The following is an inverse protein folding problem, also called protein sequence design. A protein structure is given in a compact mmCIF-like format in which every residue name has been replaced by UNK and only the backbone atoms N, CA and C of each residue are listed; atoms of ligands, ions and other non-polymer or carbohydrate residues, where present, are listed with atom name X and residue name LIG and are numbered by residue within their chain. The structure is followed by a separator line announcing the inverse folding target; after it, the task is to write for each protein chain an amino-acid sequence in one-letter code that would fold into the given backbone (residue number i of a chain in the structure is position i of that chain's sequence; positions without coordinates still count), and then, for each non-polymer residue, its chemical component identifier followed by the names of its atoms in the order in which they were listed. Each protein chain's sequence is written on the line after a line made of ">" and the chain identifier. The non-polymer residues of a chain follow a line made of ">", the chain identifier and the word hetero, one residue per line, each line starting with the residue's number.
data_IF_958564258267
#
_entry.id   IF_958564258267
#
_cell.length_a   1.000
_cell.length_b   1.000
_cell.length_c   1.000
_cell.angle_alpha   90.00
_cell.angle_beta   90.00
_cell.angle_gamma   90.00
#
_symmetry.space_group_name_H-M   'P 1'
#
loop_
_entity.id
_entity.type
_entity.pdbx_description
1 polymer ?
#
# COMPACT_ATOMS: atom_id res chain seq x y z
N UNK A 1 -17.21 -13.43 16.66
CA UNK A 1 -15.60 -13.72 15.60
C UNK A 1 -15.42 -14.95 15.65
N UNK A 2 -15.85 -15.80 14.76
CA UNK A 2 -15.11 -17.22 14.90
C UNK A 2 -13.86 -17.20 14.35
N UNK A 3 -13.09 -18.11 15.06
CA UNK A 3 -11.56 -18.24 14.70
C UNK A 3 -11.12 -18.17 13.28
N UNK A 4 -11.80 -18.59 11.96
CA UNK A 4 -11.41 -18.28 10.96
C UNK A 4 -12.03 -16.79 10.81
N UNK A 5 -12.09 -16.39 10.93
CA UNK A 5 -12.93 -15.18 10.82
C UNK A 5 -11.34 -14.00 11.32
N UNK A 6 -11.03 -14.58 12.35
CA UNK A 6 -9.82 -13.70 12.72
C UNK A 6 -8.69 -13.76 12.34
N UNK A 7 -8.22 -14.92 11.66
CA UNK A 7 -7.06 -15.37 11.00
C UNK A 7 -7.35 -14.81 9.83
N UNK A 8 -8.41 -15.20 9.47
CA UNK A 8 -8.77 -14.34 7.90
C UNK A 8 -7.78 -12.86 7.72
N UNK A 9 -8.32 -11.82 9.17
CA UNK A 9 -7.94 -10.91 9.35
C UNK A 9 -6.70 -10.59 9.45
N UNK A 10 -6.21 -11.30 10.00
CA UNK A 10 -4.37 -11.38 10.11
C UNK A 10 -3.97 -11.47 8.87
N UNK A 11 -4.20 -12.60 7.98
CA UNK A 11 -3.56 -12.97 6.57
C UNK A 11 -4.26 -11.21 5.84
N UNK A 12 -5.08 -10.64 5.83
CA UNK A 12 -5.29 -9.11 4.86
C UNK A 12 -4.79 -8.21 5.80
N UNK A 13 -4.94 -8.24 7.16
CA UNK A 13 -3.59 -6.85 7.78
C UNK A 13 -1.85 -7.48 7.30
N UNK A 14 -1.60 -8.22 6.84
CA UNK A 14 -0.36 -8.99 6.83
C UNK A 14 0.53 -7.49 6.02
N UNK A 15 1.59 -6.89 7.11
CA UNK A 15 3.05 -6.20 6.37
C UNK A 15 2.88 -6.53 4.73
N UNK A 16 3.67 -5.64 3.95
CA UNK A 16 4.09 -5.92 2.63
C UNK A 16 5.19 -6.71 3.11
N UNK A 17 5.43 -7.97 2.23
CA UNK A 17 6.70 -8.72 2.15
C UNK A 17 6.58 -9.66 3.40
N UNK A 18 5.72 -9.70 4.36
CA UNK A 18 5.91 -10.65 5.27
C UNK A 18 5.19 -11.34 6.02
N UNK A 19 3.71 -11.67 4.71
CA UNK A 19 2.48 -12.65 4.73
C UNK A 19 2.94 -13.89 5.21
N UNK A 20 4.10 -14.49 4.15
CA UNK A 20 4.73 -15.69 4.66
C UNK A 20 4.96 -15.95 6.47
N UNK A 21 5.34 -15.52 6.77
CA UNK A 21 5.31 -15.14 8.40
C UNK A 21 4.55 -15.22 8.96
N UNK A 22 3.40 -13.96 8.60
CA UNK A 22 2.58 -14.39 9.59
C UNK A 22 1.38 -15.27 9.37
N UNK A 23 1.59 -16.08 8.32
CA UNK A 23 1.43 -17.85 7.50
C UNK A 23 1.71 -18.75 8.87
N UNK A 24 3.37 -18.41 8.40
CA UNK A 24 3.71 -19.76 10.18
C UNK A 24 3.50 -19.25 10.92
N UNK A 25 3.95 -17.85 11.49
CA UNK A 25 2.85 -17.72 13.26
C UNK A 25 1.34 -18.22 13.39
N UNK A 26 0.42 -18.06 12.37
CA UNK A 26 -0.79 -18.48 12.29
C UNK A 26 -0.82 -20.36 12.59
N UNK A 27 -0.06 -20.79 11.32
CA UNK A 27 -0.10 -22.37 11.63
C UNK A 27 0.62 -22.76 12.98
N UNK A 28 1.41 -22.06 13.83
CA UNK A 28 2.35 -22.27 14.53
C UNK A 28 1.31 -22.27 16.15
N UNK A 29 -0.09 -21.27 15.45
CA UNK A 29 -1.00 -20.80 16.89
C UNK A 29 -1.92 -21.70 16.43
N UNK A 30 -2.13 -21.91 15.66
CA UNK A 30 -3.41 -23.49 15.40
C UNK A 30 -3.44 -24.59 15.01
N UNK A 31 -2.57 -24.96 15.36
CA UNK A 31 -1.66 -26.83 15.40
C UNK A 31 -2.70 -27.49 15.79
N UNK A 32 -2.85 -27.26 17.08
CA UNK A 32 -3.86 -28.37 18.16
C UNK A 32 -5.09 -27.98 18.14
N UNK A 33 -5.71 -27.09 17.71
CA UNK A 33 -7.23 -26.64 17.55
C UNK A 33 -8.01 -26.57 16.36
N UNK A 34 -7.04 -26.68 15.00
CA UNK A 34 -7.60 -26.22 13.94
C UNK A 34 -6.61 -26.38 12.56
N UNK A 35 -5.99 -27.83 12.68
CA UNK A 35 -4.71 -27.82 11.62
C UNK A 35 -5.14 -27.34 10.62
N UNK A 36 -6.60 -27.92 10.04
CA UNK A 36 -6.60 -27.05 8.13
C UNK A 36 -7.21 -25.89 8.32
N UNK A 37 -7.03 -25.00 9.18
CA UNK A 37 -7.49 -23.76 9.10
C UNK A 37 -7.12 -23.49 7.82
N UNK A 38 -5.59 -22.94 7.87
CA UNK A 38 -5.25 -22.87 6.26
C UNK A 38 -5.76 -23.05 5.31
N UNK A 39 -6.12 -23.66 5.20
CA UNK A 39 -7.12 -24.29 3.68
C UNK A 39 -8.02 -23.92 3.60
N UNK A 40 -8.23 -22.98 4.57
CA UNK A 40 -10.41 -22.58 4.67
C UNK A 40 -9.74 -20.79 4.20
N UNK A 41 -8.57 -20.59 4.04
CA UNK A 41 -8.27 -18.92 4.40
C UNK A 41 -7.84 -18.34 2.79
N UNK A 42 -8.30 -19.56 1.51
CA UNK A 42 -8.28 -18.96 0.21
C UNK A 42 -8.83 -17.55 -0.14
N UNK A 43 -10.09 -17.11 0.26
CA UNK A 43 -10.44 -16.14 0.08
C UNK A 43 -9.47 -15.18 0.18
N UNK A 44 -8.87 -15.15 1.90
CA UNK A 44 -8.34 -14.21 2.74
C UNK A 44 -7.09 -14.01 1.64
N UNK A 45 -6.19 -14.85 1.06
CA UNK A 45 -5.21 -14.78 0.17
C UNK A 45 -5.73 -14.37 -0.74
N UNK A 46 -6.95 -14.50 -1.68
CA UNK A 46 -7.16 -13.35 -2.92
C UNK A 46 -7.68 -12.37 -2.40
N UNK A 47 -7.41 -11.92 -1.74
CA UNK A 47 -8.57 -10.77 -1.22
C UNK A 47 -7.24 -9.64 -0.91
N UNK A 48 -6.12 -10.18 0.25
CA UNK A 48 -4.62 -10.11 0.12
C UNK A 48 -3.97 -9.80 -0.98
N UNK A 49 -3.71 -10.38 -1.85
CA UNK A 49 -3.35 -10.82 -2.95
C UNK A 49 -3.75 -9.49 -4.04
N UNK A 50 -4.61 -9.73 -4.27
CA UNK A 50 -5.52 -8.47 -4.98
C UNK A 50 -5.53 -7.08 -4.35
N UNK A 51 -5.55 -6.56 -3.58
CA UNK A 51 -5.90 -5.42 -2.50
C UNK A 51 -4.47 -5.05 -2.88
N UNK A 52 -3.29 -5.93 -2.25
CA UNK A 52 -1.83 -5.28 -1.87
C UNK A 52 -1.15 -5.09 -3.89
N UNK A 53 -2.14 -5.45 -4.53
CA UNK A 53 -1.08 -5.97 -6.28
C UNK A 53 0.26 -7.00 -6.25
N UNK A 54 0.24 -7.71 -5.50
CA UNK A 54 1.02 -8.50 -5.24
C UNK A 54 1.62 -8.95 -6.81
N UNK A 55 2.74 -8.90 -7.19
CA UNK A 55 3.68 -8.63 -7.98
C UNK A 55 4.43 -10.48 -7.95
N UNK A 56 4.15 -11.02 -9.27
CA UNK A 56 5.00 -12.13 -9.67
C UNK A 56 5.58 -12.33 -10.79
N UNK A 57 6.50 -12.95 -10.66
CA UNK A 57 7.23 -13.09 -12.38
C UNK A 57 6.36 -14.60 -13.14
N UNK A 58 5.96 -14.54 -14.23
CA UNK A 58 5.65 -15.70 -15.21
C UNK A 58 6.83 -16.82 -15.27
N UNK A 59 6.47 -17.91 -15.47
CA UNK A 59 7.62 -18.94 -16.05
C UNK A 59 8.52 -18.11 -17.52
N UNK A 60 9.41 -17.99 -17.01
CA UNK A 60 10.59 -17.71 -18.29
C UNK A 60 10.70 -16.08 -18.76
N UNK A 61 10.10 -15.04 -17.44
CA UNK A 61 10.10 -13.53 -17.81
C UNK A 61 10.83 -13.50 -16.71
N UNK A 62 11.56 -12.21 -17.41
CA UNK A 62 12.07 -11.24 -16.43
C UNK A 62 11.30 -10.33 -15.31
N UNK A 63 10.44 -9.71 -16.23
CA UNK A 63 9.35 -8.72 -15.69
C UNK A 63 8.47 -9.48 -14.79
N UNK A 64 7.83 -8.69 -13.61
CA UNK A 64 7.08 -8.95 -13.21
C UNK A 64 5.62 -8.65 -13.53
N UNK A 65 4.22 -9.52 -13.52
CA UNK A 65 3.34 -8.69 -13.48
C UNK A 65 2.37 -8.66 -12.05
N UNK A 66 1.60 -8.14 -12.13
CA UNK A 66 0.30 -8.35 -11.34
C UNK A 66 -0.64 -8.43 -10.84
N UNK A 67 -1.14 -9.02 -9.66
CA UNK A 67 -2.57 -10.06 -9.24
C UNK A 67 -3.53 -8.31 -8.64
N UNK A 68 -4.49 -8.42 -9.47
CA UNK A 68 -5.62 -7.59 -9.41
C UNK A 68 -6.49 -7.89 -9.67
N UNK A 69 -7.98 -7.19 -8.69
CA UNK A 69 -9.26 -7.42 -9.51
C UNK A 69 -9.67 -7.30 -10.56
N UNK A 70 -8.81 -5.96 -11.37
CA UNK A 70 -8.84 -5.26 -12.88
C UNK A 70 -8.33 -6.20 -13.43
N UNK A 71 -7.75 -7.13 -13.68
CA UNK A 71 -6.82 -7.89 -14.48
C UNK A 71 -7.51 -9.70 -14.05
N UNK A 72 -8.45 -10.04 -12.94
CA UNK A 72 -8.77 -10.88 -12.69
C UNK A 72 -10.09 -11.90 -13.97
N UNK A 73 -9.52 -12.68 -14.79
CA UNK A 73 -10.46 -13.40 -15.59
C UNK A 73 -11.57 -13.64 -15.20
N UNK A 74 -11.63 -14.17 -13.96
CA UNK A 74 -12.33 -15.74 -13.20
C UNK A 74 -11.43 -16.60 -13.01
N UNK A 75 -11.97 -17.52 -12.25
CA UNK A 75 -11.25 -19.01 -11.68
C UNK A 75 -9.66 -19.26 -11.23
N UNK A 76 -9.24 -18.04 -10.68
CA UNK A 76 -8.04 -18.05 -10.79
C UNK A 76 -7.43 -17.66 -11.48
N UNK A 77 -7.58 -16.97 -12.53
CA UNK A 77 -6.93 -16.61 -13.99
C UNK A 77 -6.82 -15.66 -13.46
N UNK A 78 -5.45 -14.72 -14.29
CA UNK A 78 -5.47 -13.23 -14.42
C UNK A 78 -4.76 -12.81 -15.82
N UNK A 79 -5.07 -11.59 -16.34
CA UNK A 79 -3.70 -11.72 -17.61
C UNK A 79 -3.23 -10.46 -17.12
N UNK A 80 -2.40 -10.67 -18.33
CA UNK A 80 -1.22 -8.99 -18.43
C UNK A 80 -1.21 -8.77 -20.14
N UNK A 81 -1.83 -7.73 -19.91
CA UNK A 81 -1.34 -6.89 -21.47
C UNK A 81 -0.24 -6.79 -21.99
N UNK A 82 1.05 -6.40 -21.19
CA UNK A 82 2.00 -5.95 -21.99
C UNK A 82 2.93 -6.92 -22.14
N UNK A 83 2.78 -8.49 -22.05
CA UNK A 83 3.63 -9.33 -22.30
C UNK A 83 2.19 -10.49 -23.29
N UNK A 84 0.74 -9.80 -23.76
CA UNK A 84 -0.02 -10.71 -24.49
C UNK A 84 -0.44 -11.73 -23.48
N UNK A 85 -0.63 -12.07 -22.66
CA UNK A 85 -0.53 -13.34 -21.75
C UNK A 85 -1.85 -13.52 -20.18
N UNK A 86 -2.04 -14.45 -20.72
CA UNK A 86 -3.04 -14.89 -19.14
C UNK A 86 -2.32 -16.27 -18.23
N UNK A 87 -2.98 -16.43 -17.46
CA UNK A 87 -2.26 -17.12 -16.07
C UNK A 87 -2.81 -17.61 -15.26
N UNK A 88 -2.74 -18.73 -15.01
CA UNK A 88 -3.55 -18.75 -13.65
C UNK A 88 -2.73 -18.53 -12.23
N UNK A 89 -3.19 -18.49 -11.19
CA UNK A 89 -2.14 -18.09 -10.12
C UNK A 89 -2.95 -18.89 -8.39
N UNK A 90 -2.38 -18.82 -7.85
CA UNK A 90 -2.17 -19.66 -6.57
C UNK A 90 -2.23 -18.87 -5.49
N UNK A 91 -3.34 -18.35 -4.65
CA UNK A 91 -3.04 -17.13 -3.75
C UNK A 91 -2.58 -17.58 -2.31
N UNK A 92 -2.58 -18.83 -2.81
CA UNK A 92 -2.12 -19.73 -0.79
C UNK A 92 -0.11 -19.79 -1.40
N UNK A 93 0.35 -20.33 -2.45
CA UNK A 93 2.13 -20.18 -3.04
C UNK A 93 2.15 -18.96 -3.73
N UNK A 94 1.32 -18.28 -4.08
CA UNK A 94 1.79 -16.51 -4.74
C UNK A 94 2.52 -17.31 -5.67
N UNK A 95 2.29 -18.21 -6.73
CA UNK A 95 3.20 -18.60 -7.87
C UNK A 95 1.67 -18.55 -9.13
N UNK A 96 2.79 -18.28 -10.33
CA UNK A 96 2.08 -18.13 -11.48
C UNK A 96 2.26 -19.54 -12.03
N UNK A 97 1.55 -19.96 -12.89
CA UNK A 97 1.37 -21.08 -13.88
C UNK A 97 0.23 -21.51 -15.11
N UNK A 98 0.44 -22.31 -16.01
CA UNK A 98 -0.16 -22.39 -17.06
C UNK A 98 -0.55 -21.19 -18.24
N UNK A 99 1.07 -20.45 -18.17
CA UNK A 99 0.67 -19.29 -18.89
C UNK A 99 0.11 -19.24 -20.46
N UNK A 100 -0.48 -18.81 -21.05
CA UNK A 100 -1.00 -19.14 -22.19
C UNK A 100 -1.60 -17.72 -22.84
N UNK A 101 -1.45 -17.54 -24.14
CA UNK A 101 -1.37 -16.33 -25.20
C UNK A 101 -2.79 -15.36 -25.06
N UNK A 102 -3.22 -14.32 -24.63
CA UNK A 102 -4.03 -13.52 -24.53
C UNK A 102 -3.95 -12.47 -24.85
N UNK A 103 -4.72 -12.22 -25.55
CA UNK A 103 -4.28 -10.45 -26.41
C UNK A 103 -5.46 -9.99 -26.22
N UNK A 104 -5.35 -8.89 -25.71
CA UNK A 104 -6.36 -7.43 -25.67
C UNK A 104 -7.18 -7.18 -26.66
N UNK A 105 -8.52 -7.30 -26.71
CA UNK A 105 -9.32 -6.91 -27.55
C UNK A 105 -10.51 -5.78 -27.05
N UNK A 106 -10.80 -5.11 -27.87
CA UNK A 106 -11.57 -3.86 -27.35
C UNK A 106 -11.81 -2.70 -27.75
N UNK A 107 -12.77 -1.87 -27.62
CA UNK A 107 -12.59 -0.47 -27.81
C UNK A 107 -11.82 0.44 -27.26
N UNK A 108 -11.36 0.04 -25.84
CA UNK A 108 -9.91 1.27 -25.19
C UNK A 108 -8.53 0.35 -25.73
N UNK A 109 -8.34 -1.10 -26.21
CA UNK A 109 -7.31 -1.49 -26.68
C UNK A 109 -6.26 -0.44 -27.10
N UNK A 110 -6.67 0.35 -27.53
CA UNK A 110 -5.38 1.17 -28.70
C UNK A 110 -4.82 2.24 -26.83
N UNK A 111 -5.78 2.86 -26.52
CA UNK A 111 -5.72 3.59 -25.74
C UNK A 111 -4.82 2.87 -24.30
N UNK A 112 -5.30 1.89 -24.22
CA UNK A 112 -4.69 1.17 -23.25
C UNK A 112 -3.27 0.58 -23.19
N UNK A 113 -2.59 -0.06 -24.73
CA UNK A 113 -1.60 0.25 -25.04
C UNK A 113 -0.42 1.27 -24.84
N UNK A 114 -1.19 2.48 -25.55
CA UNK A 114 -0.80 3.78 -25.58
C UNK A 114 -0.62 4.18 -23.95
N UNK A 115 -1.20 3.72 -23.16
CA UNK A 115 -1.04 3.94 -21.40
C UNK A 115 0.13 3.59 -21.73
N UNK A 116 -0.33 2.16 -21.28
CA UNK A 116 1.67 1.10 -20.80
C UNK A 116 2.50 1.41 -21.74
N UNK A 117 2.63 2.06 -22.75
CA UNK A 117 3.49 2.67 -23.50
C UNK A 117 4.44 3.77 -23.22
N UNK A 118 3.48 4.55 -22.85
CA UNK A 118 3.95 5.56 -21.87
C UNK A 118 4.49 5.78 -20.15
N UNK A 119 3.73 5.14 -19.87
CA UNK A 119 3.94 4.53 -18.04
C UNK A 119 4.89 3.69 -17.85
N UNK A 120 5.04 2.76 -18.53
CA UNK A 120 6.68 2.16 -18.36
C UNK A 120 7.98 3.02 -18.40
N UNK A 121 8.14 4.47 -18.70
CA UNK A 121 9.64 5.10 -18.72
C UNK A 121 9.00 5.56 -17.38
N UNK A 122 8.09 6.37 -17.17
CA UNK A 122 8.22 7.06 -16.19
C UNK A 122 7.88 6.12 -14.72
N UNK A 123 7.31 4.49 -14.56
CA UNK A 123 7.53 3.92 -13.59
C UNK A 123 9.19 3.70 -13.14
N UNK A 124 9.60 3.17 -14.40
CA UNK A 124 11.57 3.25 -14.32
C UNK A 124 12.05 4.21 -13.76
N UNK A 125 11.69 5.46 -14.21
CA UNK A 125 12.37 6.50 -13.29
C UNK A 125 12.54 6.84 -12.10
N UNK A 126 10.49 7.05 -12.07
CA UNK A 126 10.44 7.27 -10.48
C UNK A 126 10.71 5.99 -9.44
N UNK A 127 10.71 4.77 -10.04
CA UNK A 127 10.84 3.51 -8.77
C UNK A 127 11.36 2.69 -8.90
N UNK A 128 12.22 2.02 -8.16
CA UNK A 128 13.67 1.06 -8.39
C UNK A 128 13.21 0.22 -8.45
N UNK A 129 12.10 -0.57 -7.77
CA UNK A 129 11.53 -1.88 -8.16
C UNK A 129 10.12 -1.91 -8.04
N UNK A 130 9.23 -1.70 -9.29
CA UNK A 130 8.26 -1.47 -9.27
C UNK A 130 7.20 -2.55 -10.19
N UNK A 131 5.94 -3.04 -10.65
CA UNK A 131 5.16 -3.42 -11.56
C UNK A 131 4.08 -1.90 -12.20
N UNK A 132 3.70 -2.54 -13.15
CA UNK A 132 2.59 -1.68 -13.44
C UNK A 132 1.94 -2.29 -14.14
N UNK A 133 0.16 -1.76 -14.33
CA UNK A 133 -0.74 -2.75 -15.39
C UNK A 133 -1.46 -1.72 -15.88
N UNK A 134 -2.12 -1.72 -16.75
CA UNK A 134 -3.25 -1.20 -17.31
C UNK A 134 -4.61 -2.00 -17.81
N UNK A 135 -5.70 -1.98 -17.27
CA UNK A 135 -7.09 -2.82 -17.90
C UNK A 135 -8.09 -2.39 -18.08
N UNK A 136 -8.85 -2.42 -19.29
CA UNK A 136 -10.13 -2.03 -19.21
C UNK A 136 -11.13 -2.65 -18.31
N UNK A 137 -11.87 -1.84 -17.38
CA UNK A 137 -12.71 -2.46 -16.90
C UNK A 137 -14.24 -2.09 -17.06
N UNK A 138 -15.41 -2.79 -16.31
CA UNK A 138 -16.44 -2.39 -16.39
C UNK A 138 -17.09 -2.40 -17.87
N UNK A 139 -16.99 -3.96 -18.28
CA UNK A 139 -16.97 -4.04 -19.64
C UNK A 139 -16.49 -3.12 -20.90
N UNK A 140 -15.61 -2.97 -20.76
CA UNK A 140 -14.57 -1.56 -21.44
C UNK A 140 -15.22 -0.15 -21.12
N UNK A 141 -15.74 0.09 -20.62
CA UNK A 141 -16.48 1.52 -20.76
C UNK A 141 -15.55 2.18 -19.51
N UNK A 142 -14.12 1.27 -18.83
CA UNK A 142 -13.45 3.11 -18.11
C UNK A 142 -11.85 2.07 -18.31
N UNK A 143 -10.92 2.31 -17.56
CA UNK A 143 -9.45 2.07 -17.87
C UNK A 143 -8.53 2.26 -16.76
N UNK A 144 -8.80 0.98 -15.86
CA UNK A 144 -8.00 0.75 -14.52
C UNK A 144 -6.22 1.11 -14.81
N UNK A 145 -5.55 1.78 -14.22
CA UNK A 145 -4.04 1.90 -14.25
C UNK A 145 -3.57 1.97 -13.14
N UNK A 146 -2.75 0.81 -12.44
CA UNK A 146 -2.02 -0.10 -11.53
C UNK A 146 -0.90 0.61 -10.91
N UNK A 147 0.00 1.51 -10.16
CA UNK A 147 1.52 1.02 -10.48
C UNK A 147 1.83 0.38 -8.85
N UNK A 148 2.29 -0.33 -9.06
CA UNK A 148 2.76 -1.13 -7.37
C UNK A 148 4.34 -0.83 -7.18
N UNK A 149 5.11 -0.22 -6.09
CA UNK A 149 6.53 -0.26 -6.27
C UNK A 149 6.62 -0.71 -4.77
N UNK A 150 7.53 -2.02 -4.53
CA UNK A 150 7.83 -2.15 -3.49
C UNK A 150 9.36 -2.79 -2.88
N UNK A 151 10.08 -2.05 -1.84
CA UNK A 151 11.04 -2.39 -1.36
C UNK A 151 11.40 -3.22 -0.16
N UNK A 152 12.00 -4.25 0.23
CA UNK A 152 12.06 -4.71 0.76
C UNK A 152 13.09 -4.99 1.77
N UNK A 153 13.52 -5.30 2.79
CA UNK A 153 14.61 -4.84 3.65
C UNK A 153 14.70 -5.50 4.72
N UNK A 154 14.41 -6.79 5.29
CA UNK A 154 14.08 -7.97 6.11
C UNK A 154 15.65 -7.65 6.48
N UNK A 155 16.62 -7.90 6.26
CA UNK A 155 17.84 -7.74 7.05
C UNK A 155 17.85 -6.71 8.25
N UNK A 156 17.30 -5.38 7.13
CA UNK A 156 17.40 -4.52 7.92
C UNK A 156 15.93 -4.03 8.90
N UNK A 157 15.17 -4.78 9.21
CA UNK A 157 13.70 -5.06 9.85
C UNK A 157 13.04 -3.83 9.42
N UNK A 158 12.81 -3.45 7.53
CA UNK A 158 11.89 -2.88 7.19
C UNK A 158 11.24 -2.91 5.99
N UNK A 159 10.43 -3.18 5.69
CA UNK A 159 8.97 -3.74 4.32
C UNK A 159 8.73 -1.85 4.06
N UNK A 160 8.09 -1.80 2.62
CA UNK A 160 7.77 -0.71 2.22
C UNK A 160 7.19 -0.94 0.70
N UNK A 161 5.73 -0.50 0.52
CA UNK A 161 5.13 -0.72 -0.39
C UNK A 161 4.42 0.77 -1.01
N UNK A 162 4.48 1.02 -2.25
CA UNK A 162 3.26 2.19 -2.66
C UNK A 162 2.67 1.68 -3.68
N UNK A 163 1.40 2.22 -3.47
CA UNK A 163 0.41 1.30 -4.25
C UNK A 163 -0.27 2.85 -5.07
N UNK A 164 -0.49 2.50 -6.30
CA UNK A 164 -1.33 3.48 -6.96
C UNK A 164 -2.53 3.53 -7.80
N UNK A 165 -3.89 3.22 -7.63
CA UNK A 165 -4.83 3.06 -8.46
C UNK A 165 -5.37 4.09 -9.14
N UNK A 166 -5.53 4.34 -10.24
CA UNK A 166 -6.34 5.23 -11.39
C UNK A 166 -7.21 4.61 -12.00
N UNK A 167 -8.61 4.86 -11.71
CA UNK A 167 -9.94 4.69 -12.20
C UNK A 167 -9.79 5.96 -13.54
N UNK A 168 -9.87 5.59 -15.03
CA UNK A 168 -9.95 6.63 -15.94
C UNK A 168 -11.33 5.99 -16.82
N UNK A 169 -12.03 7.23 -16.85
CA UNK A 169 -13.38 7.18 -18.25
C UNK A 169 -13.05 7.96 -18.95
N UNK A 170 -12.30 7.34 -20.18
CA UNK A 170 -12.11 8.06 -21.61
C UNK A 170 -13.49 9.22 -22.10
N UNK A 171 -14.75 9.02 -22.05
CA UNK A 171 -15.85 9.75 -22.34
C UNK A 171 -15.53 11.40 -21.80
N UNK A 172 -15.62 11.20 -20.42
CA UNK A 172 -15.74 12.14 -19.59
C UNK A 172 -14.08 12.89 -19.15
N UNK A 173 -13.18 12.11 -19.41
CA UNK A 173 -11.58 12.22 -19.06
C UNK A 173 -11.62 12.55 -17.42
N UNK A 174 -12.44 12.25 -16.95
CA UNK A 174 -12.55 12.03 -15.69
C UNK A 174 -11.83 11.21 -15.04
N UNK A 175 -11.09 11.50 -14.03
CA UNK A 175 -9.04 10.13 -13.37
C UNK A 175 -9.67 10.35 -11.91
N UNK A 176 -10.39 9.30 -11.38
CA UNK A 176 -10.48 8.89 -10.05
C UNK A 176 -9.55 7.94 -9.39
N UNK A 177 -8.49 8.26 -8.31
CA UNK A 177 -7.42 6.92 -8.21
C UNK A 177 -7.60 7.42 -6.18
N UNK A 178 -6.94 6.61 -6.14
CA UNK A 178 -6.03 6.50 -4.83
C UNK A 178 -4.83 6.32 -4.31
N UNK A 179 -3.58 6.76 -3.76
CA UNK A 179 -2.41 6.65 -3.46
C UNK A 179 -2.72 5.80 -2.08
N UNK A 180 -1.60 4.85 -2.23
CA UNK A 180 -1.77 4.10 -0.69
C UNK A 180 -0.19 3.95 -0.61
N UNK A 181 0.70 4.17 0.52
CA UNK A 181 1.88 4.12 1.21
C UNK A 181 1.80 2.90 2.44
N UNK A 182 2.57 1.69 2.49
CA UNK A 182 2.97 0.81 3.97
C UNK A 182 3.94 0.75 3.90
N UNK A 183 4.57 1.43 5.01
CA UNK A 183 6.05 1.18 5.93
C UNK A 183 6.07 0.53 6.60
N UNK A 184 6.68 -0.73 7.28
CA UNK A 184 6.76 -1.60 8.39
C UNK A 184 8.80 -1.49 9.02
N UNK A 185 8.33 -0.77 10.21
CA UNK A 185 10.10 -1.03 10.17
C UNK A 185 9.76 -1.84 12.15
N UNK A 186 10.56 -2.51 11.68
CA UNK A 186 10.50 -3.38 13.32
C UNK A 186 11.94 -4.01 14.00
N UNK A 187 12.77 -2.79 13.65
CA UNK A 187 13.92 -3.25 14.75
C UNK A 187 13.73 -2.91 16.16
N UNK A 188 14.03 -3.65 17.41
CA UNK A 188 13.60 -3.28 18.99
C UNK A 188 12.22 -2.59 19.27
N UNK A 189 11.43 -2.60 18.27
CA UNK A 189 9.64 -2.18 18.67
C UNK A 189 9.10 -2.53 16.99
N UNK A 190 7.93 -2.03 17.03
CA UNK A 190 7.37 -2.11 15.89
C UNK A 190 6.22 -0.46 15.82
N UNK A 191 6.60 -0.39 14.37
CA UNK A 191 6.62 0.98 14.09
C UNK A 191 5.66 0.79 12.16
N UNK A 192 4.44 1.21 12.55
CA UNK A 192 3.93 1.22 10.92
C UNK A 192 3.42 2.18 10.02
N UNK A 193 3.90 2.73 8.77
CA UNK A 193 3.10 4.42 8.46
C UNK A 193 1.90 3.62 7.21
N UNK A 194 0.55 3.78 7.53
CA UNK A 194 -0.11 3.17 6.39
C UNK A 194 -0.96 4.68 6.08
N UNK A 195 -1.21 4.87 4.62
CA UNK A 195 -1.37 6.29 3.91
C UNK A 195 -2.59 5.70 2.77
N UNK A 196 -4.00 6.43 3.41
CA UNK A 196 -4.90 6.21 2.47
C UNK A 196 -5.26 7.65 1.57
N UNK A 197 -4.95 8.17 0.39
CA UNK A 197 -5.04 9.34 0.02
C UNK A 197 -5.60 9.42 -1.63
N UNK A 198 -7.55 9.30 -1.31
CA UNK A 198 -8.26 9.83 -2.49
C UNK A 198 -7.58 11.48 -3.74
N UNK A 199 -7.67 11.04 -4.77
CA UNK A 199 -7.17 11.72 -5.79
C UNK A 199 -8.32 11.66 -6.26
N UNK A 200 -8.80 12.83 -7.17
CA UNK A 200 -9.39 13.51 -8.32
C UNK A 200 -9.06 14.33 -8.77
N UNK A 201 -9.31 14.27 -10.82
CA UNK A 201 -8.60 14.96 -11.78
C UNK A 201 -9.34 14.84 -12.75
N UNK A 202 -9.23 15.65 -14.03
CA UNK A 202 -9.60 15.65 -15.40
C UNK A 202 -8.99 16.16 -16.01
N UNK A 203 -9.12 15.19 -17.45
CA UNK A 203 -7.70 15.14 -18.51
C UNK A 203 -8.23 15.81 -19.85
N UNK A 204 -8.38 16.89 -20.12
CA UNK A 204 -9.03 17.35 -21.14
C UNK A 204 -8.81 16.72 -22.56
N UNK A 205 -7.52 16.02 -22.75
CA UNK A 205 -6.98 15.50 -24.40
C UNK A 205 -6.78 13.87 -23.34
N UNK A 206 -7.47 12.80 -23.74
CA UNK A 206 -7.12 11.59 -23.41
C UNK A 206 -6.34 11.09 -24.39
N UNK A 207 -4.91 10.80 -24.47
CA UNK A 207 -3.96 9.87 -24.29
C UNK A 207 -3.05 9.40 -23.48
N UNK A 208 -2.33 8.80 -24.22
CA UNK A 208 -1.34 7.68 -22.68
C UNK A 208 -0.16 9.13 -22.17
N UNK A 209 0.39 10.30 -22.87
CA UNK A 209 0.95 10.94 -22.53
C UNK A 209 0.43 11.71 -21.61
N UNK A 210 -0.64 12.42 -21.54
CA UNK A 210 -1.44 13.24 -20.80
C UNK A 210 -1.73 12.26 -19.62
N UNK A 211 -2.33 11.12 -19.44
CA UNK A 211 -2.86 10.18 -18.48
C UNK A 211 -1.43 10.13 -18.07
N UNK A 212 -0.30 10.07 -17.94
CA UNK A 212 0.92 9.82 -17.06
C UNK A 212 1.61 11.09 -16.79
N UNK A 213 1.29 12.23 -17.37
CA UNK A 213 1.75 13.88 -17.02
C UNK A 213 0.92 14.01 -15.48
N UNK A 214 -0.81 13.64 -15.73
CA UNK A 214 -1.22 13.85 -14.66
C UNK A 214 -1.21 13.04 -13.35
N UNK A 215 -0.83 11.62 -13.84
CA UNK A 215 -0.10 10.78 -12.54
C UNK A 215 0.95 11.11 -11.96
N UNK A 216 2.16 11.79 -12.83
CA UNK A 216 3.30 11.78 -12.30
C UNK A 216 3.33 13.40 -11.67
N UNK A 217 2.38 14.64 -12.35
CA UNK A 217 2.25 15.81 -11.20
C UNK A 217 1.21 15.09 -9.70
N UNK A 218 0.49 14.35 -9.79
CA UNK A 218 -0.35 13.92 -8.85
C UNK A 218 0.55 13.37 -7.73
N UNK A 219 1.41 12.12 -8.14
CA UNK A 219 1.88 11.59 -7.27
C UNK A 219 3.21 12.37 -6.73
N UNK A 220 3.87 13.03 -7.21
CA UNK A 220 4.86 14.59 -7.18
C UNK A 220 4.38 14.66 -5.99
N UNK A 221 3.15 15.39 -6.40
CA UNK A 221 2.39 16.06 -4.98
C UNK A 221 2.17 15.56 -3.98
N UNK A 222 1.54 14.30 -3.88
CA UNK A 222 1.39 13.67 -2.52
C UNK A 222 2.59 13.74 -2.05
N UNK A 223 3.77 12.69 -2.59
CA UNK A 223 5.21 12.97 -2.01
C UNK A 223 5.49 13.83 -0.91
N UNK A 224 5.48 14.93 -2.14
CA UNK A 224 5.38 16.52 -1.48
C UNK A 224 4.68 16.68 -0.03
N UNK A 225 3.87 15.99 -0.15
CA UNK A 225 2.49 16.10 1.09
C UNK A 225 2.97 15.17 2.39
N UNK A 226 3.27 13.99 1.79
CA UNK A 226 3.54 13.28 2.99
C UNK A 226 5.15 13.60 3.50
N UNK A 227 6.11 14.05 2.74
CA UNK A 227 7.34 14.81 3.79
C UNK A 227 6.88 15.82 4.27
N UNK A 228 6.35 16.61 4.12
CA UNK A 228 5.59 17.71 4.74
C UNK A 228 5.22 17.20 6.33
N UNK A 229 3.98 16.30 5.97
CA UNK A 229 3.25 15.87 7.08
C UNK A 229 4.08 15.55 8.28
N UNK A 230 5.42 14.12 8.06
CA UNK A 230 6.31 13.81 8.63
C UNK A 230 7.18 15.05 9.67
N UNK A 231 7.62 16.50 8.91
CA UNK A 231 7.89 17.32 10.07
C UNK A 231 6.96 18.08 10.54
N UNK A 232 5.84 18.06 10.18
CA UNK A 232 4.84 18.83 11.09
C UNK A 232 4.09 18.11 12.04
N UNK A 233 4.28 16.78 11.89
CA UNK A 233 4.00 15.60 12.80
C UNK A 233 5.12 15.43 14.56
N UNK A 234 6.53 15.72 13.38
CA UNK A 234 8.23 16.11 14.48
C UNK A 234 8.00 16.95 15.45
N UNK A 235 7.06 18.44 14.51
CA UNK A 235 7.44 19.67 15.17
C UNK A 235 5.99 20.10 16.16
N UNK A 236 5.12 19.53 15.83
CA UNK A 236 3.83 19.71 16.64
C UNK A 236 3.23 18.64 17.07
N UNK A 237 2.54 17.78 16.87
CA UNK A 237 1.85 16.84 17.40
C UNK A 237 2.59 16.05 18.70
N UNK A 238 3.99 15.72 17.81
CA UNK A 238 4.68 14.69 18.88
C UNK A 238 5.26 15.73 19.84
N UNK A 239 5.60 16.78 19.72
CA UNK A 239 5.85 17.89 21.18
C UNK A 239 4.63 18.00 22.11
N UNK A 240 3.92 18.00 21.49
CA UNK A 240 2.21 18.43 22.10
C UNK A 240 2.36 17.40 22.96
N UNK A 241 2.31 16.04 22.91
CA UNK A 241 2.07 14.81 23.66
C UNK A 241 2.97 14.75 24.37
N UNK A 242 4.69 14.86 24.35
CA UNK A 242 5.31 15.00 25.54
C UNK A 242 6.58 15.54 24.89
N UNK A 243 7.11 16.69 25.77
CA UNK A 243 8.13 17.36 25.41
C UNK A 243 9.29 16.61 26.01
N UNK A 244 10.56 17.00 25.20
CA UNK A 244 12.03 16.49 25.43
C UNK A 244 12.59 16.90 26.70
N UNK A 245 11.86 18.26 27.13
CA UNK A 245 12.25 18.58 28.20
C UNK A 245 11.12 18.84 28.90
N UNK A 246 11.18 19.56 30.57
CA UNK A 246 10.43 20.24 31.64
C UNK A 246 10.43 21.92 30.77
N UNK A 247 9.54 22.53 30.95
CA UNK A 247 9.49 24.10 30.49
C UNK A 247 10.62 24.39 31.05
N UNK A 248 10.97 24.13 32.11
CA UNK A 248 12.62 24.99 32.51
C UNK A 248 13.82 24.53 31.39
N UNK A 249 13.48 23.40 30.93
CA UNK A 249 14.38 23.63 30.43
C UNK A 249 15.75 22.84 30.67
N UNK A 250 15.54 21.80 31.91
CA UNK A 250 16.57 21.19 32.57
C UNK A 250 16.14 19.96 33.05
N UNK A 251 17.17 18.85 32.91
CA UNK A 251 16.13 17.26 33.81
C UNK A 251 15.98 17.72 35.11
N UNK A 252 14.49 16.27 35.17
CA UNK A 252 14.14 16.57 37.23
C UNK A 252 14.82 16.68 37.85
N UNK A 253 15.19 17.33 38.40
CA UNK A 253 15.89 17.26 40.13
C UNK A 253 15.11 16.64 41.09
N UNK A 254 15.24 15.05 40.80
CA UNK A 254 14.45 14.36 41.29
C UNK A 254 14.43 14.40 43.19
N UNK A 255 15.83 15.07 43.57
CA UNK A 255 15.66 15.39 45.09
C UNK A 255 15.03 16.23 45.38
N UNK A 256 14.49 17.15 44.14
CA UNK A 256 13.59 18.33 45.22
C UNK A 256 12.36 18.18 44.74
N UNK A 257 11.71 17.22 43.98
CA UNK A 257 10.60 16.85 43.94
C UNK A 257 9.52 16.51 44.94
N UNK A 258 10.23 16.10 45.81
CA UNK A 258 9.50 15.17 47.07
C UNK A 258 9.89 16.41 48.56
N UNK A 259 10.59 17.84 48.27
CA UNK A 259 10.47 18.88 48.68
C UNK A 259 9.46 19.94 48.48
N UNK A 260 9.43 19.84 47.08
CA UNK A 260 8.21 21.20 46.26
C UNK A 260 7.08 21.49 47.41
N UNK A 261 6.50 21.86 48.60
CA UNK A 261 5.14 21.59 49.04
C UNK A 261 4.43 22.75 47.89
N UNK A 262 3.75 21.55 46.76
CA UNK A 262 3.15 22.03 45.66
C UNK A 262 1.95 22.91 46.14
N UNK A 263 1.18 22.69 47.36
CA UNK A 263 -0.13 23.60 48.32
C UNK A 263 0.28 24.87 48.44
N UNK A 264 1.60 25.19 48.77
CA UNK A 264 1.86 26.67 49.35
C UNK A 264 1.78 27.56 48.62
N UNK A 265 2.43 27.43 47.44
CA UNK A 265 2.86 28.43 46.04
C UNK A 265 1.71 28.57 45.43
N UNK A 266 0.23 27.75 45.35
CA UNK A 266 -0.76 27.94 44.51
C UNK A 266 -1.69 28.97 45.18
N UNK A 267 -1.39 28.35 46.46
CA UNK A 267 -2.43 29.38 47.45
C UNK A 267 -1.99 30.55 47.35
N UNK A 268 -2.05 31.65 46.39
CA UNK A 268 -1.30 32.91 46.36
C UNK A 268 -2.90 33.90 46.55
N UNK A 269 -3.15 33.57 47.64
CA UNK A 269 -4.12 34.61 48.25
C UNK A 269 -3.81 35.93 48.52
N UNK A 270 -3.68 36.93 47.54
CA UNK A 270 -3.10 38.19 48.02
C UNK A 270 -3.79 39.15 48.98
N UNK A 271 -3.61 38.70 49.97
CA UNK A 271 -3.79 39.54 51.14
C UNK A 271 -2.77 40.63 50.79
N UNK A 272 -3.42 42.04 50.02
CA UNK A 272 -2.75 42.80 50.27
C UNK A 272 -3.72 43.68 51.67
N UNK A 273 -2.29 43.74 52.79
CA UNK A 273 -2.62 44.99 53.89
C UNK A 273 -2.01 46.58 53.08
#
# INVERSE_FOLDING_TARGET
>A
MSDLETVSAFVEGAPPGELADVIADIKSLTLETSPDIISNLGPAFEKYNEEQFVTVKLPGSSQPVIISSHNSLGDGRYYDVESSSSFAFDHTTQKASAVQSHVLEGAQADLVKSTLKSIGPYVDEHFANAAHGVYPIESDSKIAIVIVGNKYSPNNFWNGRWRSLYILDPSSGALEGSLKVDVHYYEDGNVRLLTNKPVSSTISSVNGASIVREISTTERKYQEELNKGFVSLSEGAFKGLRRQLPVTRQKIEWDRVTSYRLGQDIGGGSSRR
#
